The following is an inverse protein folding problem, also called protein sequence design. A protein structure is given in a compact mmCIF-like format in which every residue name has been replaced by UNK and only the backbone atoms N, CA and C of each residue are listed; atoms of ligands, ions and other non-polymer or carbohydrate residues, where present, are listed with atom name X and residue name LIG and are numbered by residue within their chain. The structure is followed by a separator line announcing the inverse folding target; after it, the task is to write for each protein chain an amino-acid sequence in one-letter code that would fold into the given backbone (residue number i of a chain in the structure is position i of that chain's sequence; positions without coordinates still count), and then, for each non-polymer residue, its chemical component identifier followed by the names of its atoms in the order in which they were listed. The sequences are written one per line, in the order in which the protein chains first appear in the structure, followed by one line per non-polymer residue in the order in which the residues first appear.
data_IF_266922876624
#
_entry.id   IF_266922876624
#
_cell.length_a   1.000
_cell.length_b   1.000
_cell.length_c   1.000
_cell.angle_alpha   90.00
_cell.angle_beta   90.00
_cell.angle_gamma   90.00
#
_symmetry.space_group_name_H-M   'P 1'
#
loop_
_entity.id
_entity.type
_entity.pdbx_description
1 polymer ?
#
# COMPACT_ATOMS: atom_id res chain seq x y z
N UNK A 1 -5.08 18.10 -1.23
CA UNK A 1 -4.19 17.26 -0.77
C UNK A 1 -4.16 15.67 -1.44
N UNK A 2 -5.41 15.48 -1.56
CA UNK A 2 -5.79 13.65 -1.17
C UNK A 2 -5.47 13.37 -3.00
N UNK A 3 -6.38 14.32 -3.92
CA UNK A 3 -6.43 14.20 -5.17
C UNK A 3 -5.27 14.57 -6.12
N UNK A 4 -4.48 15.56 -5.71
CA UNK A 4 -3.55 16.54 -5.33
C UNK A 4 -2.41 14.95 -5.59
N UNK A 5 -2.04 14.29 -4.65
CA UNK A 5 -1.45 12.90 -4.29
C UNK A 5 -1.90 12.05 -5.23
N UNK A 6 -3.13 11.49 -5.91
CA UNK A 6 -3.51 11.19 -6.44
C UNK A 6 -3.25 10.81 -8.66
N UNK A 7 -3.49 11.92 -8.77
CA UNK A 7 -2.86 12.65 -9.84
C UNK A 7 -1.26 12.44 -9.98
N UNK A 8 -0.42 13.14 -9.05
CA UNK A 8 0.99 12.74 -9.10
C UNK A 8 1.32 11.11 -9.34
N UNK A 9 0.20 10.50 -8.49
CA UNK A 9 0.99 8.98 -8.46
C UNK A 9 0.43 8.69 -9.97
N UNK A 10 -0.54 8.55 -10.59
CA UNK A 10 -0.99 8.14 -11.87
C UNK A 10 0.00 8.77 -13.06
N UNK A 11 0.74 10.20 -13.17
CA UNK A 11 1.83 10.57 -14.20
C UNK A 11 3.06 9.42 -13.80
N UNK A 12 3.31 9.24 -12.25
CA UNK A 12 4.39 8.51 -11.84
C UNK A 12 4.07 6.97 -12.53
N UNK A 13 3.04 6.44 -12.68
CA UNK A 13 2.87 5.18 -13.30
C UNK A 13 2.92 5.08 -14.17
N UNK A 14 2.33 6.14 -15.41
CA UNK A 14 2.43 6.63 -17.02
C UNK A 14 3.89 6.74 -17.42
N UNK A 15 4.69 7.22 -16.70
CA UNK A 15 6.53 7.94 -16.70
C UNK A 15 7.12 6.56 -16.71
N UNK A 16 6.77 5.38 -15.65
CA UNK A 16 7.35 4.29 -15.78
C UNK A 16 6.93 3.03 -16.23
N UNK A 17 5.21 2.99 -17.52
CA UNK A 17 5.23 2.24 -18.26
C UNK A 17 5.52 2.48 -19.56
N UNK A 18 5.74 4.19 -19.79
CA UNK A 18 6.84 4.51 -20.99
C UNK A 18 7.66 5.10 -20.68
N UNK A 19 9.42 4.63 -20.40
CA UNK A 19 10.25 5.27 -19.76
C UNK A 19 10.74 5.75 -21.21
N UNK A 20 11.79 6.93 -20.70
CA UNK A 20 12.29 7.61 -22.13
C UNK A 20 13.01 7.03 -22.52
N UNK A 21 13.65 6.12 -21.66
CA UNK A 21 15.08 5.35 -22.21
C UNK A 21 14.91 3.64 -22.40
N UNK A 22 15.19 2.97 -23.31
CA UNK A 22 14.83 1.67 -23.60
C UNK A 22 15.91 0.65 -22.35
N UNK A 23 15.33 0.75 -20.78
CA UNK A 23 16.45 -0.14 -19.89
C UNK A 23 15.43 -1.29 -19.94
N UNK A 24 15.84 -3.12 -19.94
CA UNK A 24 15.36 -3.95 -20.05
C UNK A 24 15.20 -4.21 -18.27
N UNK A 25 15.08 -3.00 -17.19
CA UNK A 25 15.48 -3.67 -15.87
C UNK A 25 13.89 -3.54 -15.57
N UNK A 26 13.78 -3.70 -14.48
CA UNK A 26 12.25 -3.86 -14.12
C UNK A 26 12.24 -2.90 -12.96
N UNK A 27 11.21 -1.98 -13.15
CA UNK A 27 10.90 -1.10 -12.00
C UNK A 27 10.24 -1.39 -10.83
N UNK A 28 10.49 -1.03 -9.90
CA UNK A 28 9.60 -0.69 -8.90
C UNK A 28 9.08 0.25 -8.23
N UNK A 29 7.85 0.89 -8.28
CA UNK A 29 7.29 1.67 -7.38
C UNK A 29 7.08 1.61 -5.69
N UNK A 30 7.36 2.10 -5.13
CA UNK A 30 6.72 2.81 -3.45
C UNK A 30 6.16 3.14 -3.48
N UNK A 31 4.94 3.19 -2.68
CA UNK A 31 3.98 4.24 -2.72
C UNK A 31 3.63 4.27 -1.03
N UNK A 32 4.08 5.37 -0.32
CA UNK A 32 4.02 5.59 0.78
C UNK A 32 2.69 6.08 0.84
N UNK A 33 1.92 5.78 1.65
CA UNK A 33 0.20 6.03 1.45
C UNK A 33 -0.52 5.95 1.02
N UNK A 34 -1.22 5.05 0.17
CA UNK A 34 -2.00 4.70 -0.94
C UNK A 34 -3.54 5.41 -0.59
N UNK A 35 -4.33 5.73 -1.69
CA UNK A 35 -5.97 6.40 -1.04
C UNK A 35 -6.55 5.44 -0.19
N UNK A 36 -6.34 3.87 0.08
CA UNK A 36 -7.01 3.41 1.24
C UNK A 36 -6.76 3.67 2.65
N UNK A 37 -5.20 4.57 2.71
CA UNK A 37 -5.43 4.80 4.42
C UNK A 37 -5.57 5.99 4.27
N UNK A 38 -5.79 7.05 3.29
CA UNK A 38 -6.98 8.31 2.93
C UNK A 38 -8.44 7.82 3.12
N UNK A 39 -8.83 7.25 2.64
CA UNK A 39 -10.32 6.64 2.95
C UNK A 39 -10.99 6.59 4.26
N UNK A 40 -9.82 5.64 5.12
CA UNK A 40 -10.06 5.52 6.52
C UNK A 40 -9.86 6.57 7.22
N UNK A 41 -9.32 7.24 6.93
CA UNK A 41 -9.12 8.83 7.84
C UNK A 41 -10.40 9.59 7.68
N UNK A 42 -11.01 9.46 6.61
CA UNK A 42 -11.75 10.41 5.80
C UNK A 42 -12.93 10.01 6.88
N UNK A 43 -13.32 8.52 6.49
CA UNK A 43 -14.25 7.92 7.20
C UNK A 43 -14.18 8.06 8.85
N UNK A 44 -13.25 8.04 9.40
CA UNK A 44 -13.16 8.03 10.96
C UNK A 44 -13.21 9.64 11.43
N UNK A 45 -12.65 10.57 10.44
CA UNK A 45 -12.35 11.85 10.96
C UNK A 45 -13.83 12.71 10.65
N UNK A 46 -14.59 12.25 9.67
CA UNK A 46 -15.80 13.29 9.03
C UNK A 46 -16.70 12.29 8.74
N UNK A 47 -16.86 10.99 9.39
CA UNK A 47 -18.13 10.24 9.27
C UNK A 47 -18.16 10.00 7.64
N UNK A 48 -17.61 10.31 6.79
CA UNK A 48 -18.29 10.25 5.42
C UNK A 48 -16.81 10.36 4.16
N UNK A 49 -17.13 9.61 3.33
CA UNK A 49 -15.46 9.77 2.40
C UNK A 49 -16.27 10.51 0.96
N UNK A 50 -15.76 11.17 0.25
CA UNK A 50 -15.87 11.84 -0.77
C UNK A 50 -15.90 10.59 -2.37
N UNK A 51 -16.98 10.79 -2.71
CA UNK A 51 -17.79 9.55 -3.38
C UNK A 51 -15.97 9.13 -4.75
N UNK A 52 -15.22 10.00 -5.19
CA UNK A 52 -14.41 10.03 -5.72
C UNK A 52 -13.13 7.94 -5.73
N UNK A 53 -12.92 8.77 -4.20
CA UNK A 53 -12.11 7.67 -3.62
C UNK A 53 -12.49 6.87 -3.52
N UNK A 54 -13.67 5.87 -3.54
CA UNK A 54 -14.15 4.60 -3.84
C UNK A 54 -13.45 4.41 -5.22
N UNK A 55 -13.85 4.80 -6.26
CA UNK A 55 -13.67 4.30 -7.80
C UNK A 55 -11.71 4.83 -7.91
N UNK A 56 -11.22 5.48 -7.17
CA UNK A 56 -9.88 5.40 -7.58
C UNK A 56 -9.31 4.80 -6.84
N UNK A 57 -9.84 4.09 -5.86
CA UNK A 57 -9.30 2.80 -5.48
C UNK A 57 -9.60 1.39 -6.08
N UNK A 58 -10.45 1.33 -6.89
CA UNK A 58 -11.21 0.27 -7.41
C UNK A 58 -10.02 0.25 -8.99
N UNK A 59 -10.19 1.43 -9.36
CA UNK A 59 -8.85 1.66 -10.71
C UNK A 59 -7.47 1.37 -10.41
N UNK A 60 -7.08 1.39 -9.17
CA UNK A 60 -5.47 1.56 -8.52
C UNK A 60 -4.76 0.76 -9.10
N UNK A 61 -4.17 0.31 -9.82
CA UNK A 61 -2.87 -0.42 -10.79
C UNK A 61 -2.05 -0.36 -9.28
N UNK A 62 -2.30 -1.66 -8.21
CA UNK A 62 -1.28 -2.15 -7.30
C UNK A 62 -1.14 -3.25 -7.38
N UNK A 63 0.06 -3.65 -7.54
CA UNK A 63 0.11 -5.24 -7.45
C UNK A 63 0.62 -5.90 -6.35
N UNK A 64 0.74 -5.04 -5.32
CA UNK A 64 1.02 -5.98 -3.84
C UNK A 64 0.95 -4.37 -2.73
N UNK A 65 -0.15 -4.84 -1.68
CA UNK A 65 0.19 -4.34 -0.88
C UNK A 65 1.19 -5.05 0.24
N UNK A 66 1.94 -4.06 0.91
CA UNK A 66 3.01 -4.65 1.96
C UNK A 66 2.03 -3.59 3.57
N UNK A 67 1.13 -4.91 4.07
CA UNK A 67 0.55 -4.47 4.83
C UNK A 67 1.19 -4.41 6.47
N UNK A 68 1.94 -3.49 7.21
CA UNK A 68 2.26 -3.63 8.54
C UNK A 68 1.67 -3.87 9.32
N UNK A 69 1.88 -4.83 10.27
CA UNK A 69 1.61 -5.04 11.60
C UNK A 69 1.76 -4.14 12.78
N UNK A 70 0.72 -3.50 13.75
CA UNK A 70 0.92 -2.94 14.26
C UNK A 70 1.76 -3.40 15.97
N UNK A 71 3.02 -4.18 15.77
CA UNK A 71 3.76 -4.83 16.29
C UNK A 71 4.96 -3.60 16.43
N UNK A 72 4.89 -3.08 16.30
CA UNK A 72 5.99 -1.66 16.56
C UNK A 72 5.37 -1.10 18.17
N UNK A 73 6.76 -1.03 18.97
CA UNK A 73 6.45 -0.29 20.47
C UNK A 73 5.93 1.41 19.80
N UNK A 74 5.02 1.59 21.01
CA UNK A 74 4.24 3.36 19.96
C UNK A 74 5.28 4.13 21.04
N UNK A 75 5.46 5.23 20.32
CA UNK A 75 6.39 6.40 20.70
C UNK A 75 5.65 7.21 20.71
N UNK A 76 6.08 8.53 21.57
CA UNK A 76 4.99 9.21 21.70
C UNK A 76 5.60 10.01 20.88
N UNK A 77 4.29 10.52 19.74
CA UNK A 77 4.99 11.91 18.48
C UNK A 77 3.25 12.79 18.81
N UNK A 78 3.79 14.18 18.82
CA UNK A 78 2.48 15.00 18.62
C UNK A 78 1.10 15.09 17.93
N UNK A 79 1.82 14.35 16.45
CA UNK A 79 1.22 14.69 15.51
C UNK A 79 -0.05 12.75 15.39
N UNK A 80 0.28 12.11 16.34
CA UNK A 80 -0.14 10.49 16.41
C UNK A 80 -1.03 10.62 17.67
N UNK A 81 -2.18 11.13 17.69
CA UNK A 81 -3.29 11.40 19.11
C UNK A 81 -3.76 9.93 19.36
N UNK A 82 -3.51 8.76 19.00
CA UNK A 82 -4.69 7.48 19.24
C UNK A 82 -3.20 6.56 19.05
N UNK A 83 -2.71 5.88 19.88
CA UNK A 83 -2.20 4.94 20.03
C UNK A 83 -2.77 3.84 19.76
N UNK A 84 -3.78 3.77 20.93
CA UNK A 84 -4.71 2.29 21.03
C UNK A 84 -5.76 1.88 19.94
N UNK A 85 -5.67 3.14 18.85
CA UNK A 85 -6.85 2.62 17.93
C UNK A 85 -5.85 1.67 16.46
N UNK A 86 -4.17 1.80 16.70
CA UNK A 86 -3.70 1.13 15.92
C UNK A 86 -4.27 -0.40 15.18
N UNK A 87 -4.58 -1.30 16.28
CA UNK A 87 -5.03 -2.53 15.96
C UNK A 87 -6.13 -2.46 15.06
N UNK A 88 -7.55 -1.39 15.86
CA UNK A 88 -8.35 -1.14 15.02
C UNK A 88 -8.60 -0.60 12.91
N UNK A 89 -7.40 0.58 12.91
CA UNK A 89 -6.90 0.60 12.07
C UNK A 89 -5.84 -0.49 10.94
N UNK A 90 -5.43 -1.45 11.44
CA UNK A 90 -5.11 -2.07 10.58
C UNK A 90 -5.76 -3.00 10.09
N UNK A 91 -7.07 -3.66 11.46
CA UNK A 91 -8.22 -4.78 10.51
C UNK A 91 -8.98 -3.55 9.79
N UNK A 92 -9.43 -2.64 9.42
CA UNK A 92 -10.22 -1.85 8.22
C UNK A 92 -8.96 -1.86 7.31
N UNK A 93 -7.76 -1.56 7.18
CA UNK A 93 -7.18 -1.61 6.17
C UNK A 93 -7.35 -2.94 5.58
N UNK A 94 -7.15 -4.11 6.07
CA UNK A 94 -6.96 -5.30 5.93
C UNK A 94 -8.10 -5.88 4.98
N UNK A 95 -9.46 -5.32 5.98
CA UNK A 95 -10.75 -5.27 5.53
C UNK A 95 -10.93 -4.30 3.81
N UNK A 96 -10.18 -3.75 3.90
CA UNK A 96 -10.34 -2.94 3.05
C UNK A 96 -9.80 -3.33 1.34
N UNK A 97 -8.40 -4.16 1.76
CA UNK A 97 -7.72 -4.65 0.54
C UNK A 97 -8.44 -6.05 0.73
N UNK A 98 -8.89 -6.63 1.24
CA UNK A 98 -9.50 -7.99 1.18
C UNK A 98 -10.97 -7.80 0.43
N UNK A 99 -11.58 -6.87 0.41
CA UNK A 99 -12.87 -6.06 0.13
C UNK A 99 -12.91 -5.45 -1.72
N UNK A 100 -11.26 -5.33 -1.77
CA UNK A 100 -11.01 -5.08 -3.33
C UNK A 100 -10.56 -6.20 -4.26
N UNK A 101 -10.25 -6.95 -3.22
CA UNK A 101 -9.46 -8.32 -3.69
C UNK A 101 -7.84 -8.26 -4.47
N UNK A 102 -7.24 -7.33 -3.45
CA UNK A 102 -6.03 -6.97 -3.63
C UNK A 102 -5.02 -7.48 -3.13
N UNK A 103 -4.21 -7.76 -4.14
CA UNK A 103 -2.72 -8.57 -3.60
C UNK A 103 -2.23 -8.31 -1.86
N UNK A 104 -1.73 -8.81 -0.98
CA UNK A 104 -1.47 -8.26 0.17
C UNK A 104 -0.18 -9.57 0.30
N UNK A 105 0.42 -8.67 1.60
CA UNK A 105 1.29 -9.18 2.43
C UNK A 105 1.41 -8.69 3.75
N UNK A 106 1.15 -9.58 4.68
CA UNK A 106 1.59 -8.77 6.11
C UNK A 106 2.99 -8.56 6.53
N UNK A 107 3.51 -7.25 6.68
CA UNK A 107 4.76 -7.36 7.24
C UNK A 107 4.76 -7.19 8.72
N UNK A 108 5.81 -7.89 9.39
CA UNK A 108 5.82 -7.86 11.21
C UNK A 108 7.82 -7.91 11.81
N UNK A 109 7.38 -7.16 13.14
CA UNK A 109 8.81 -7.73 13.48
C UNK A 109 9.04 -6.28 13.91
N UNK A 110 10.70 -6.15 14.20
CA UNK A 110 11.05 -4.56 14.62
C UNK A 110 12.59 -4.60 13.59
N UNK A 111 12.70 -3.08 13.49
CA UNK A 111 13.66 -2.74 12.99
C UNK A 111 14.16 -3.71 11.43
N UNK A 112 15.52 -4.17 11.20
CA UNK A 112 16.26 -4.88 10.79
C UNK A 112 15.13 -6.69 10.19
N UNK A 113 14.91 -6.75 11.05
CA UNK A 113 13.58 -8.19 11.35
C UNK A 113 12.36 -7.58 10.05
N UNK A 114 11.95 -6.34 10.53
CA UNK A 114 10.94 -5.99 9.43
C UNK A 114 11.34 -5.65 8.41
N UNK A 115 12.32 -5.19 7.94
CA UNK A 115 13.08 -5.27 7.05
C UNK A 115 13.28 -6.46 5.56
N UNK A 116 13.66 -7.11 6.65
CA UNK A 116 13.94 -8.64 5.94
C UNK A 116 12.71 -9.27 5.54
N UNK A 117 11.98 -9.48 6.28
CA UNK A 117 10.30 -9.79 6.24
C UNK A 117 9.79 -9.10 5.21
N UNK A 118 9.81 -7.89 5.03
CA UNK A 118 9.58 -7.11 4.06
C UNK A 118 10.07 -7.49 2.34
N UNK A 119 11.10 -7.48 2.76
CA UNK A 119 12.13 -7.64 1.45
C UNK A 119 11.92 -9.32 1.05
N UNK A 120 11.41 -10.69 1.92
CA UNK A 120 10.91 -11.68 1.64
C UNK A 120 10.14 -11.85 0.63
N UNK A 121 8.88 -11.07 1.27
CA UNK A 121 7.25 -11.42 0.95
C UNK A 121 7.56 -10.87 -0.73
N UNK A 122 8.42 -9.17 -0.89
CA UNK A 122 8.75 -8.97 -2.26
C UNK A 122 9.33 -10.05 -3.33
N UNK A 123 10.71 -10.97 -2.89
CA UNK A 123 11.12 -11.73 -3.35
C UNK A 123 10.37 -12.49 -3.88
N UNK A 124 9.22 -13.44 -3.34
CA UNK A 124 8.28 -14.34 -3.54
C UNK A 124 7.85 -13.90 -4.67
N UNK A 125 6.87 -12.86 -4.43
CA UNK A 125 6.18 -12.18 -5.41
C UNK A 125 7.08 -11.76 -6.83
N UNK A 126 8.14 -11.36 -7.07
CA UNK A 126 8.88 -11.26 -8.03
C UNK A 126 8.98 -12.54 -9.10
N UNK A 127 9.36 -14.04 -8.14
CA UNK A 127 9.38 -14.73 -8.82
C UNK A 127 7.63 -15.66 -9.47
N UNK A 128 6.89 -14.90 -9.05
CA UNK A 128 5.50 -15.30 -9.57
C UNK A 128 5.35 -14.52 -10.74
N UNK A 129 6.02 -13.23 -10.74
CA UNK A 129 5.83 -12.09 -11.97
C UNK A 129 6.68 -13.02 -13.03
N UNK A 130 8.10 -13.03 -12.47
CA UNK A 130 9.07 -13.29 -13.56
C UNK A 130 8.66 -14.72 -14.26
N UNK A 131 8.10 -15.96 -13.45
CA UNK A 131 7.94 -16.78 -14.37
C UNK A 131 6.18 -16.55 -14.22
N UNK A 132 5.57 -16.73 -14.86
CA UNK A 132 4.23 -16.87 -15.29
C UNK A 132 3.53 -17.90 -15.50
N UNK A 133 4.52 -18.55 -16.20
CA UNK A 133 4.71 -20.14 -16.66
C UNK A 133 4.83 -21.26 -15.32
N UNK A 134 5.03 -20.78 -14.43
CA UNK A 134 4.71 -21.64 -13.14
C UNK A 134 3.84 -22.63 -12.89
N UNK A 135 2.34 -21.99 -13.06
CA UNK A 135 1.14 -22.35 -12.87
C UNK A 135 0.66 -23.39 -14.25
N UNK A 136 1.14 -24.64 -14.04
CA UNK A 136 0.44 -25.37 -15.18
C UNK A 136 0.50 -26.71 -14.45
#
# INVERSE_FOLDING_TARGET
IARYQHEHLKQRIEQIKNPPSSTDEPYLLFVDTHLIITKVWFEKVYGREPEWIAEAIAQSPVDLYLLCQPDTPWEYDPVRENPNIRPELYARYKQLIEQHNFPYEEVSGLGETRLKCALQKLKNINKQLLNPDGYR
#
